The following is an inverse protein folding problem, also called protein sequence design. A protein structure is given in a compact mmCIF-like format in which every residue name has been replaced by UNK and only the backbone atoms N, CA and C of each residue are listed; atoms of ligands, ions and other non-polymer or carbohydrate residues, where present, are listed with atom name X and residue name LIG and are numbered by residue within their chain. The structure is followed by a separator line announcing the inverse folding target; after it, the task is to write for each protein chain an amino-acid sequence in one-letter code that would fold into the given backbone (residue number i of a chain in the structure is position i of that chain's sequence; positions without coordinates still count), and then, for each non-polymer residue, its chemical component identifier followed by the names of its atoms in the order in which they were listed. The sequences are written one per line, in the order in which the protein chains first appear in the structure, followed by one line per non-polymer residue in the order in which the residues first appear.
data_IF_704644306453
#
_entry.id   IF_704644306453
#
_cell.length_a   1.000
_cell.length_b   1.000
_cell.length_c   1.000
_cell.angle_alpha   90.00
_cell.angle_beta   90.00
_cell.angle_gamma   90.00
#
_symmetry.space_group_name_H-M   'P 1'
#
loop_
_entity.id
_entity.type
_entity.pdbx_description
1 polymer ?
#
# COMPACT_ATOMS: atom_id res chain seq x y z
N UNK A 1 -20.38 8.81 -25.42
CA UNK A 1 -19.55 9.07 -24.46
C UNK A 1 -18.90 7.54 -24.45
N UNK A 2 -17.63 7.53 -24.71
CA UNK A 2 -17.20 5.92 -24.65
C UNK A 2 -16.58 5.47 -23.44
N UNK A 3 -17.04 3.78 -23.62
CA UNK A 3 -17.00 3.17 -22.76
C UNK A 3 -16.24 3.31 -20.82
N UNK A 4 -14.90 4.02 -21.59
CA UNK A 4 -14.28 4.47 -20.51
C UNK A 4 -14.94 5.26 -19.31
N UNK A 5 -15.42 6.41 -20.00
CA UNK A 5 -15.98 7.51 -18.99
C UNK A 5 -17.27 6.98 -18.10
N UNK A 6 -17.69 5.19 -18.85
CA UNK A 6 -18.82 4.95 -18.42
C UNK A 6 -18.43 3.76 -16.90
N UNK A 7 -17.10 3.55 -17.06
CA UNK A 7 -16.69 2.57 -16.43
C UNK A 7 -15.50 2.61 -16.12
N UNK A 8 -15.10 3.89 -15.34
CA UNK A 8 -13.76 3.93 -14.95
C UNK A 8 -12.80 3.26 -13.77
N UNK A 9 -13.41 2.74 -12.92
CA UNK A 9 -12.82 1.86 -12.18
C UNK A 9 -12.53 0.49 -12.85
N UNK A 10 -13.28 0.11 -13.81
CA UNK A 10 -13.05 -1.45 -14.20
C UNK A 10 -11.81 -0.59 -15.25
N UNK A 11 -11.90 0.41 -16.01
CA UNK A 11 -11.03 0.65 -17.40
C UNK A 11 -9.45 0.93 -16.15
N UNK A 12 -9.63 1.67 -15.28
CA UNK A 12 -8.20 1.76 -14.46
C UNK A 12 -7.26 0.55 -14.11
N UNK A 13 -8.77 -0.63 -13.66
CA UNK A 13 -8.22 -2.02 -13.11
C UNK A 13 -7.06 -2.76 -14.67
N UNK A 14 -8.27 -2.67 -15.79
CA UNK A 14 -8.17 -3.10 -16.88
C UNK A 14 -6.13 -3.00 -17.22
N UNK A 15 -6.27 -1.21 -17.92
CA UNK A 15 -4.89 -0.44 -17.81
C UNK A 15 -4.14 -0.98 -16.87
N UNK A 16 -3.94 -0.82 -15.40
CA UNK A 16 -3.09 -0.98 -14.72
C UNK A 16 -2.48 -2.68 -14.84
N UNK A 17 -3.39 -3.62 -14.71
CA UNK A 17 -3.28 -4.93 -15.44
C UNK A 17 -2.40 -5.11 -16.73
N UNK A 18 -2.58 -4.73 -17.96
CA UNK A 18 -2.58 -4.93 -19.46
C UNK A 18 -0.85 -4.52 -19.06
N UNK A 19 -0.28 -2.54 -18.67
CA UNK A 19 0.17 -2.02 -18.24
C UNK A 19 1.12 -2.75 -17.05
N UNK A 20 1.17 -3.90 -16.08
CA UNK A 20 1.81 -4.20 -15.18
C UNK A 20 2.60 -5.27 -16.11
N UNK A 21 1.55 -5.69 -16.77
CA UNK A 21 1.67 -7.90 -17.03
C UNK A 21 2.57 -7.59 -18.19
N UNK A 22 1.92 -6.30 -19.12
CA UNK A 22 2.12 -6.15 -20.79
C UNK A 22 4.00 -6.72 -21.36
N UNK A 23 4.29 -6.06 -20.01
CA UNK A 23 6.36 -6.48 -19.87
C UNK A 23 6.42 -8.45 -19.70
N UNK A 24 5.35 -8.99 -18.87
CA UNK A 24 5.93 -10.15 -18.48
C UNK A 24 6.37 -11.19 -19.83
N UNK A 25 6.12 -11.08 -20.30
CA UNK A 25 6.87 -11.92 -21.92
C UNK A 25 8.25 -11.56 -22.53
N UNK A 26 8.49 -10.09 -21.54
CA UNK A 26 10.02 -10.20 -21.89
C UNK A 26 10.91 -9.98 -21.08
N UNK A 27 12.04 -10.78 -20.99
CA UNK A 27 12.84 -11.20 -20.06
C UNK A 27 13.93 -9.68 -19.13
N UNK A 28 13.68 -8.77 -20.27
CA UNK A 28 14.28 -7.22 -19.39
C UNK A 28 13.15 -6.39 -18.52
N UNK A 29 12.28 -7.04 -18.32
CA UNK A 29 11.33 -6.07 -17.15
C UNK A 29 10.15 -6.83 -17.32
N UNK A 30 10.21 -7.78 -16.02
CA UNK A 30 9.34 -8.56 -16.01
C UNK A 30 8.31 -8.57 -15.03
N UNK A 31 8.20 -7.03 -14.46
CA UNK A 31 6.44 -6.59 -13.86
C UNK A 31 6.79 -5.18 -13.72
N UNK A 32 6.30 -4.21 -13.91
CA UNK A 32 6.26 -3.15 -13.87
C UNK A 32 5.24 -2.18 -12.75
N UNK A 33 6.40 -1.82 -11.87
CA UNK A 33 5.35 -1.45 -10.49
C UNK A 33 4.62 -0.15 -10.75
N UNK A 34 4.92 0.73 -11.90
CA UNK A 34 4.18 2.17 -11.93
C UNK A 34 2.64 2.08 -12.27
N UNK A 35 1.80 0.74 -13.39
CA UNK A 35 1.22 0.42 -13.88
C UNK A 35 -0.38 1.06 -12.94
N UNK A 36 -0.20 1.29 -11.73
CA UNK A 36 -1.52 1.37 -10.79
C UNK A 36 -1.63 3.29 -10.88
N UNK A 37 -0.07 3.82 -11.12
CA UNK A 37 -0.16 5.19 -11.12
C UNK A 37 -0.26 6.07 -12.69
N UNK A 38 0.72 4.95 -13.62
CA UNK A 38 0.09 5.45 -14.96
C UNK A 38 -1.47 4.98 -15.78
N UNK A 39 -2.26 4.07 -14.96
CA UNK A 39 -3.58 4.23 -15.34
C UNK A 39 -4.50 5.17 -14.97
N UNK A 40 -3.89 5.54 -12.92
CA UNK A 40 -4.39 6.82 -12.69
C UNK A 40 -4.31 7.97 -13.74
N UNK A 41 -3.04 7.93 -13.89
CA UNK A 41 -2.55 9.44 -14.89
C UNK A 41 -3.80 9.65 -16.43
N UNK A 42 -3.89 8.59 -16.70
CA UNK A 42 -4.59 8.39 -18.06
C UNK A 42 -6.37 8.30 -17.41
N UNK A 43 -6.44 7.65 -16.71
CA UNK A 43 -8.07 7.81 -16.59
C UNK A 43 -8.63 8.67 -15.95
N UNK A 44 -7.76 9.26 -14.89
CA UNK A 44 -7.93 10.81 -14.13
C UNK A 44 -8.50 11.56 -14.97
N UNK A 45 -7.59 12.26 -15.78
CA UNK A 45 -7.69 13.46 -16.45
C UNK A 45 -8.82 13.02 -17.70
N UNK A 46 -9.36 11.69 -18.55
CA UNK A 46 -10.18 11.33 -18.67
C UNK A 46 -11.72 11.31 -18.23
N UNK A 47 -11.65 11.34 -16.88
CA UNK A 47 -12.89 11.16 -16.19
C UNK A 47 -13.22 12.24 -15.74
N UNK A 48 -12.15 13.28 -15.26
CA UNK A 48 -12.41 14.18 -14.20
C UNK A 48 -11.86 15.83 -14.67
N UNK A 49 -11.05 15.32 -15.65
CA UNK A 49 -10.47 16.70 -16.48
C UNK A 49 -9.43 16.76 -15.18
N UNK A 50 -8.90 17.86 -15.72
CA UNK A 50 -7.76 18.77 -14.49
C UNK A 50 -8.07 18.97 -13.29
N UNK A 51 -9.32 19.18 -12.69
CA UNK A 51 -9.65 19.41 -11.50
C UNK A 51 -9.21 18.04 -10.79
N UNK A 52 -9.52 16.34 -11.04
CA UNK A 52 -9.51 15.10 -10.57
C UNK A 52 -8.00 14.90 -11.09
N UNK A 53 -6.71 15.78 -11.64
CA UNK A 53 -5.61 15.44 -11.28
C UNK A 53 -5.47 16.67 -10.08
N UNK A 54 -5.38 17.62 -10.11
CA UNK A 54 -5.28 18.66 -8.93
C UNK A 54 -5.60 17.54 -7.81
N UNK A 55 -7.27 17.17 -7.71
CA UNK A 55 -7.45 16.62 -6.51
C UNK A 55 -6.26 15.02 -5.96
N UNK A 56 -5.92 14.64 -7.06
CA UNK A 56 -4.82 13.27 -6.98
C UNK A 56 -3.40 14.08 -6.41
N UNK A 57 -3.20 14.98 -7.31
CA UNK A 57 -1.79 16.11 -6.46
C UNK A 57 -1.94 16.19 -5.07
N UNK A 58 -2.65 16.25 -5.09
CA UNK A 58 -2.98 17.47 -2.99
C UNK A 58 -3.21 16.04 -2.28
N UNK A 59 -3.71 14.91 -2.83
CA UNK A 59 -3.73 13.78 -2.24
C UNK A 59 -2.52 13.10 -1.87
N UNK A 60 -1.21 13.14 -2.92
CA UNK A 60 0.06 13.18 -2.98
C UNK A 60 0.96 14.00 -2.13
N UNK A 61 0.17 14.98 -2.02
CA UNK A 61 1.45 15.81 -1.42
C UNK A 61 0.95 16.38 0.13
N UNK A 62 -0.22 15.68 0.57
CA UNK A 62 -1.23 16.04 2.01
C UNK A 62 -0.12 15.50 2.90
N UNK A 63 0.78 16.46 3.83
CA UNK A 63 1.56 16.48 4.78
C UNK A 63 1.14 17.13 6.07
N UNK A 64 0.03 17.52 6.26
CA UNK A 64 -0.43 18.07 7.20
C UNK A 64 -1.33 17.43 7.86
N UNK A 65 -0.90 15.79 8.55
CA UNK A 65 -1.56 15.78 9.35
C UNK A 65 -1.27 15.25 10.91
N UNK A 66 -1.77 15.26 11.91
CA UNK A 66 -0.91 15.35 13.07
C UNK A 66 -0.06 14.27 13.35
N UNK A 67 1.03 14.71 14.07
CA UNK A 67 2.52 14.05 14.09
C UNK A 67 2.21 12.37 14.55
N UNK A 68 1.46 11.86 15.16
CA UNK A 68 1.48 10.32 15.40
C UNK A 68 0.68 9.56 14.47
N UNK A 69 0.44 9.90 13.34
CA UNK A 69 -0.35 9.16 12.11
C UNK A 69 1.50 9.15 11.53
N UNK A 70 2.70 9.84 11.47
CA UNK A 70 3.65 9.42 11.12
C UNK A 70 4.62 8.43 11.74
N UNK A 71 4.14 8.32 13.42
CA UNK A 71 4.87 7.60 14.47
C UNK A 71 4.07 6.03 13.78
N UNK A 72 2.82 5.83 13.44
CA UNK A 72 2.26 5.10 13.27
C UNK A 72 2.63 4.37 11.88
N UNK A 73 2.77 5.15 11.09
CA UNK A 73 2.90 5.08 8.90
C UNK A 73 4.46 4.12 9.65
N UNK A 74 5.30 4.74 9.78
CA UNK A 74 6.77 3.88 10.31
C UNK A 74 6.77 2.95 11.61
N UNK A 75 6.30 3.21 12.47
CA UNK A 75 6.61 2.22 13.77
C UNK A 75 5.97 0.86 13.47
N UNK A 76 4.45 1.52 12.99
CA UNK A 76 3.95 -0.38 12.90
C UNK A 76 4.46 -1.30 11.73
N UNK A 77 5.21 -0.75 10.91
CA UNK A 77 5.13 -2.07 9.92
C UNK A 77 6.70 -2.32 10.30
N UNK A 78 7.59 -1.24 11.04
CA UNK A 78 8.74 -1.74 12.20
C UNK A 78 9.02 -3.06 12.99
N UNK A 79 7.59 -2.42 13.91
CA UNK A 79 7.48 -3.38 14.65
C UNK A 79 6.26 -5.07 14.17
N UNK A 80 5.85 -4.50 13.05
CA UNK A 80 5.74 -5.93 12.29
C UNK A 80 6.90 -6.68 11.90
N UNK A 81 7.87 -6.38 11.65
CA UNK A 81 9.54 -6.53 10.94
C UNK A 81 9.93 -7.14 12.61
N UNK A 82 10.10 -6.72 13.40
CA UNK A 82 10.55 -6.55 15.08
C UNK A 82 10.31 -8.18 15.09
N UNK A 83 8.60 -8.22 15.35
CA UNK A 83 8.22 -9.03 15.93
C UNK A 83 7.43 -10.59 14.98
N UNK A 84 8.17 -10.01 13.70
CA UNK A 84 8.51 -11.36 12.74
C UNK A 84 9.66 -11.74 13.21
N UNK A 85 10.45 -11.59 13.47
CA UNK A 85 12.26 -11.79 13.43
C UNK A 85 12.08 -12.31 14.75
N UNK A 86 11.26 -11.86 16.07
CA UNK A 86 11.48 -12.48 17.25
C UNK A 86 10.59 -13.68 17.31
N UNK A 87 9.40 -14.30 16.70
CA UNK A 87 9.02 -14.84 16.60
C UNK A 87 9.58 -16.05 15.33
N UNK A 88 10.10 -15.72 14.52
CA UNK A 88 10.86 -17.00 14.32
C UNK A 88 11.91 -17.53 14.83
N UNK A 89 12.86 -16.39 15.20
CA UNK A 89 13.81 -17.00 16.76
C UNK A 89 13.69 -17.67 17.41
N UNK A 90 12.72 -17.62 18.20
CA UNK A 90 11.41 -18.53 19.32
C UNK A 90 11.39 -19.84 18.78
N UNK A 91 10.72 -19.68 17.10
CA UNK A 91 10.66 -20.92 16.88
C UNK A 91 11.70 -21.98 15.80
N UNK A 92 12.61 -21.45 16.22
CA UNK A 92 13.81 -21.92 15.78
C UNK A 92 14.52 -21.76 14.86
N UNK A 93 14.24 -20.59 14.47
CA UNK A 93 15.15 -19.83 13.34
C UNK A 93 16.61 -19.62 13.98
N UNK A 94 17.83 -19.71 12.87
CA UNK A 94 18.96 -19.23 13.49
C UNK A 94 19.08 -17.66 13.67
N UNK A 95 19.75 -16.98 14.49
CA UNK A 95 19.78 -15.39 14.01
C UNK A 95 19.69 -14.93 13.11
N UNK A 96 18.85 -13.68 13.11
CA UNK A 96 18.74 -13.28 11.17
C UNK A 96 20.05 -12.30 10.61
N UNK A 97 20.49 -12.50 9.53
CA UNK A 97 21.87 -11.42 8.87
C UNK A 97 21.39 -9.67 9.10
N UNK A 98 22.29 -9.09 9.46
CA UNK A 98 22.27 -7.88 10.04
C UNK A 98 23.02 -6.91 8.67
N UNK A 99 23.05 -7.86 7.71
CA UNK A 99 24.12 -7.44 6.78
C UNK A 99 23.32 -5.95 5.69
N UNK A 100 22.67 -6.72 5.65
CA UNK A 100 21.08 -5.31 4.85
C UNK A 100 21.23 -4.29 5.74
N UNK A 101 21.83 -3.99 7.01
CA UNK A 101 21.68 -2.56 7.59
C UNK A 101 23.40 -2.02 7.88
N UNK A 102 24.05 -2.74 7.21
CA UNK A 102 25.95 -2.10 7.04
C UNK A 102 26.20 -1.70 5.73
N UNK A 103 26.42 -0.61 6.01
CA UNK A 103 26.39 1.00 6.77
C UNK A 103 24.80 1.00 7.11
N UNK A 104 24.49 1.34 7.96
CA UNK A 104 22.97 1.87 8.47
C UNK A 104 22.71 2.98 7.93
N UNK A 105 23.10 3.71 7.22
CA UNK A 105 22.52 5.27 6.27
C UNK A 105 21.90 4.41 4.61
N UNK A 106 22.30 3.18 4.66
CA UNK A 106 21.95 1.95 3.43
C UNK A 106 20.48 2.07 3.32
N UNK A 107 20.13 1.36 4.69
CA UNK A 107 18.10 1.42 4.80
C UNK A 107 17.52 3.09 4.58
N UNK A 108 18.35 3.77 5.32
CA UNK A 108 17.71 4.90 5.06
C UNK A 108 18.00 5.32 3.25
N UNK A 109 19.00 5.60 3.22
CA UNK A 109 18.99 5.66 1.23
C UNK A 109 17.60 4.88 0.82
N UNK A 110 17.65 3.87 0.90
CA UNK A 110 16.81 3.16 0.15
C UNK A 110 15.36 3.30 0.63
N UNK A 111 15.01 4.04 1.47
CA UNK A 111 14.13 4.67 2.25
C UNK A 111 13.71 5.84 1.43
N UNK A 112 14.81 6.53 1.51
CA UNK A 112 14.70 8.15 0.65
C UNK A 112 13.94 7.66 -1.03
N UNK A 113 14.97 6.80 -1.55
CA UNK A 113 15.11 6.44 -3.04
C UNK A 113 13.19 6.04 -3.44
N UNK A 114 13.01 4.89 -2.46
CA UNK A 114 11.36 4.12 -2.26
C UNK A 114 10.50 5.60 -2.13
N UNK A 115 10.81 6.51 -1.37
CA UNK A 115 9.70 7.64 -1.03
C UNK A 115 9.45 8.50 -3.07
N UNK A 116 10.51 8.70 -3.38
CA UNK A 116 10.11 9.55 -4.83
C UNK A 116 10.47 8.73 -6.32
N UNK A 117 10.69 6.99 -6.23
CA UNK A 117 11.19 6.80 -7.43
C UNK A 117 9.46 6.29 -7.98
N UNK A 118 9.15 6.90 -9.12
CA UNK A 118 7.81 6.34 -9.37
C UNK A 118 8.07 5.41 -10.18
N UNK A 119 9.10 4.39 -10.07
CA UNK A 119 8.94 3.30 -10.88
C UNK A 119 9.42 1.54 -9.64
N UNK A 120 9.36 2.60 -8.56
CA UNK A 120 9.19 1.38 -6.91
C UNK A 120 7.64 1.66 -6.74
N UNK A 121 7.63 0.10 -6.12
CA UNK A 121 5.86 -0.19 -5.68
C UNK A 121 5.15 1.46 -4.58
N UNK A 122 6.17 2.13 -3.65
CA UNK A 122 5.45 3.21 -3.25
C UNK A 122 4.78 4.09 -4.08
N UNK A 123 5.23 4.95 -4.59
CA UNK A 123 5.07 5.92 -5.24
C UNK A 123 4.59 5.41 -6.85
N UNK A 124 4.72 4.20 -6.97
CA UNK A 124 3.97 3.59 -8.49
C UNK A 124 2.49 2.77 -8.24
N UNK A 125 2.28 2.98 -7.25
CA UNK A 125 0.94 1.50 -6.41
C UNK A 125 -0.07 2.56 -5.74
N UNK A 126 0.83 3.29 -4.75
CA UNK A 126 -0.21 4.33 -4.00
C UNK A 126 -1.00 5.09 -4.65
N UNK A 127 -0.83 6.12 -5.44
CA UNK A 127 -1.75 7.15 -6.21
C UNK A 127 -2.76 6.72 -7.09
N UNK A 128 -2.70 4.82 -7.67
CA UNK A 128 -3.42 4.62 -8.07
C UNK A 128 -4.47 3.53 -7.36
N UNK A 129 -4.03 3.14 -6.27
CA UNK A 129 -4.56 2.21 -5.16
C UNK A 129 -5.41 3.06 -4.61
N UNK A 130 -4.58 3.94 -3.96
CA UNK A 130 -5.41 4.93 -2.47
C UNK A 130 -5.78 6.25 -3.18
N UNK A 131 -5.00 6.77 -4.29
CA UNK A 131 -5.63 8.39 -4.68
C UNK A 131 -6.77 7.93 -5.28
N UNK A 132 -7.10 6.99 -6.44
CA UNK A 132 -7.85 6.53 -7.56
C UNK A 132 -8.98 5.33 -7.10
N UNK A 133 -8.50 4.19 -6.88
CA UNK A 133 -9.26 3.13 -6.65
C UNK A 133 -10.74 3.37 -5.32
N UNK A 134 -9.82 3.08 -4.32
CA UNK A 134 -10.35 3.08 -3.08
C UNK A 134 -11.24 3.86 -2.89
N UNK A 135 -11.42 5.45 -3.16
CA UNK A 135 -12.12 6.54 -2.86
C UNK A 135 -13.64 5.99 -3.63
N UNK A 136 -13.05 5.47 -4.64
CA UNK A 136 -14.40 5.00 -6.10
C UNK A 136 -15.04 3.97 -5.47
N UNK A 137 -14.19 2.79 -4.77
CA UNK A 137 -14.89 1.57 -4.03
C UNK A 137 -16.15 2.19 -2.88
N UNK A 138 -15.13 3.39 -2.13
CA UNK A 138 -15.79 3.84 -1.08
C UNK A 138 -17.24 4.94 -1.41
N UNK A 139 -17.22 4.63 -2.92
CA UNK A 139 -18.28 6.46 -2.91
C UNK A 139 -19.95 5.21 -2.83
N UNK A 140 -19.74 4.20 -2.97
CA UNK A 140 -20.96 3.44 -2.70
C UNK A 140 -21.13 2.41 -2.14
N UNK A 141 -20.25 2.07 -1.17
CA UNK A 141 -19.60 0.66 -0.68
C UNK A 141 -19.21 1.17 0.94
N UNK A 142 -19.12 0.49 2.16
CA UNK A 142 -18.35 0.72 3.25
C UNK A 142 -17.31 0.36 3.00
N UNK A 143 -16.21 0.74 3.86
CA UNK A 143 -15.44 1.17 3.71
C UNK A 143 -14.40 -0.82 3.94
N UNK A 144 -15.24 -1.70 4.65
CA UNK A 144 -14.85 -2.92 5.35
C UNK A 144 -14.83 -3.59 3.24
N UNK A 145 -15.83 -3.12 2.97
CA UNK A 145 -16.38 -4.14 1.04
C UNK A 145 -15.37 -3.67 0.12
N UNK A 146 -15.09 -2.36 0.26
CA UNK A 146 -14.54 -1.44 -0.56
C UNK A 146 -12.77 -2.37 -0.55
N UNK A 147 -12.28 -1.98 0.92
CA UNK A 147 -10.69 -2.86 1.13
C UNK A 147 -11.06 -4.18 0.84
N UNK A 148 -11.80 -5.13 0.98
CA UNK A 148 -11.86 -6.22 0.56
C UNK A 148 -11.78 -6.84 -0.80
N UNK A 149 -12.80 -5.61 -1.98
CA UNK A 149 -12.81 -5.59 -2.84
C UNK A 149 -11.22 -5.39 -3.72
N UNK A 150 -10.82 -4.11 -2.58
CA UNK A 150 -9.48 -3.68 -3.38
C UNK A 150 -7.98 -5.10 -2.93
N UNK A 151 -8.46 -4.96 -1.81
CA UNK A 151 -6.84 -6.50 -1.64
C UNK A 151 -7.68 -7.47 -2.27
N UNK A 152 -8.18 -7.72 -3.08
CA UNK A 152 -8.19 -9.20 -3.73
C UNK A 152 -7.51 -8.55 -5.10
N UNK A 153 -8.06 -7.70 -5.88
CA UNK A 153 -7.44 -6.99 -7.03
C UNK A 153 -6.24 -6.37 -6.83
N UNK A 154 -5.62 -6.40 -5.93
CA UNK A 154 -4.12 -6.06 -5.36
C UNK A 154 -3.68 -7.05 -5.16
N UNK A 155 -4.26 -8.41 -4.81
CA UNK A 155 -3.55 -9.47 -4.54
C UNK A 155 -3.09 -9.81 -5.63
N UNK A 156 -4.48 -10.57 -6.90
CA UNK A 156 -4.40 -10.74 -8.29
C UNK A 156 -3.20 -9.96 -8.48
N UNK A 157 -2.83 -8.75 -8.71
CA UNK A 157 -2.12 -7.84 -9.39
C UNK A 157 -0.59 -8.33 -9.17
N UNK A 158 -0.15 -9.05 -7.77
CA UNK A 158 1.19 -9.31 -7.51
C UNK A 158 1.18 -10.94 -7.51
N UNK A 159 0.70 -11.83 -7.91
CA UNK A 159 0.94 -12.80 -8.56
C UNK A 159 1.70 -13.15 -9.31
N UNK A 160 2.19 -12.39 -10.48
CA UNK A 160 3.30 -12.70 -11.31
C UNK A 160 4.51 -12.18 -9.97
N UNK A 161 4.38 -11.02 -9.30
CA UNK A 161 5.72 -11.23 -8.47
C UNK A 161 5.89 -12.26 -7.50
N UNK A 162 5.02 -13.03 -7.05
CA UNK A 162 5.08 -14.15 -6.10
C UNK A 162 5.52 -15.04 -6.50
N UNK A 163 5.24 -15.62 -8.19
CA UNK A 163 5.66 -16.58 -9.17
C UNK A 163 7.48 -16.25 -9.22
N UNK A 164 7.46 -15.20 -9.91
CA UNK A 164 8.93 -14.38 -10.07
C UNK A 164 9.51 -14.64 -8.91
N UNK A 165 9.56 -14.52 -7.83
CA UNK A 165 10.52 -14.42 -6.44
C UNK A 165 10.42 -15.75 -5.77
N UNK A 166 9.92 -16.23 -5.88
CA UNK A 166 9.70 -18.06 -5.50
C UNK A 166 9.11 -19.11 -6.36
N UNK A 167 8.66 -19.35 -7.47
CA UNK A 167 8.10 -19.85 -7.91
C UNK A 167 7.56 -20.47 -7.75
N UNK A 168 6.90 -21.29 -7.83
CA UNK A 168 5.53 -21.92 -7.70
C UNK A 168 5.60 -22.59 -6.29
N UNK A 169 6.42 -22.15 -5.24
CA UNK A 169 6.23 -22.51 -3.90
C UNK A 169 4.95 -21.90 -3.35
N UNK A 170 3.30 -23.48 -3.03
CA UNK A 170 2.69 -22.85 -2.42
C UNK A 170 2.56 -22.12 -1.25
N UNK A 171 3.53 -22.29 0.16
CA UNK A 171 3.81 -21.78 1.21
C UNK A 171 4.06 -20.30 0.81
N UNK A 172 4.67 -19.96 0.03
CA UNK A 172 5.12 -18.46 -0.04
C UNK A 172 4.34 -17.74 -0.68
N UNK A 173 3.59 -18.04 -1.69
CA UNK A 173 2.41 -17.84 -2.45
C UNK A 173 1.24 -17.35 -1.52
N UNK A 174 0.95 -18.55 -0.95
CA UNK A 174 -0.05 -18.23 0.59
C UNK A 174 0.61 -17.18 1.36
N UNK A 175 1.49 -16.76 1.47
CA UNK A 175 1.95 -16.52 2.88
C UNK A 175 1.85 -14.43 1.85
N UNK A 176 2.15 -14.36 0.50
CA UNK A 176 2.27 -13.33 -0.07
C UNK A 176 1.11 -12.61 -0.29
N UNK A 177 -0.56 -13.31 -0.79
CA UNK A 177 -1.75 -13.89 -0.39
C UNK A 177 -2.14 -12.76 0.85
N UNK A 178 -1.64 -13.77 1.61
CA UNK A 178 -2.13 -13.30 3.39
C UNK A 178 -1.73 -12.08 3.74
N UNK A 179 -0.11 -11.73 3.49
CA UNK A 179 0.31 -10.63 3.45
C UNK A 179 -0.42 -9.17 3.11
N UNK A 180 -0.34 -9.36 2.12
CA UNK A 180 -1.00 -8.21 0.89
C UNK A 180 -2.57 -8.05 1.09
N UNK A 181 -3.34 -9.25 1.58
CA UNK A 181 -4.79 -8.73 1.75
C UNK A 181 -4.50 -8.10 2.97
N UNK A 182 -3.81 -8.52 3.87
CA UNK A 182 -3.82 -8.21 5.29
C UNK A 182 -3.62 -6.80 5.70
N UNK A 183 -2.32 -6.10 4.98
CA UNK A 183 -1.44 -5.16 4.66
C UNK A 183 -2.86 -3.68 3.69
N UNK A 184 -3.21 -4.28 3.15
CA UNK A 184 -4.46 -3.52 2.51
C UNK A 184 -5.18 -2.76 3.73
N UNK A 185 -5.89 -3.75 3.96
CA UNK A 185 -7.08 -3.32 5.90
C UNK A 185 -5.81 -2.02 5.71
N UNK A 186 -4.73 -2.17 6.96
CA UNK A 186 -3.88 -0.98 7.42
C UNK A 186 -3.45 0.03 5.97
N UNK A 187 -3.48 -0.10 5.06
CA UNK A 187 -3.22 1.29 4.40
C UNK A 187 -4.63 1.92 4.20
N UNK A 188 -5.98 1.22 3.93
CA UNK A 188 -6.89 1.41 3.61
C UNK A 188 -7.56 2.28 4.80
N UNK A 189 -7.18 2.02 6.22
CA UNK A 189 -7.70 2.45 7.24
C UNK A 189 -7.19 3.97 7.61
N UNK A 190 -5.45 4.03 7.29
CA UNK A 190 -4.68 4.80 7.57
C UNK A 190 -4.48 6.08 6.82
N UNK A 191 -5.49 5.85 5.58
CA UNK A 191 -5.81 6.42 3.99
C UNK A 191 -6.52 7.63 4.73
N UNK A 192 -7.71 6.42 5.14
CA UNK A 192 -9.00 6.96 5.47
C UNK A 192 -9.27 7.86 6.73
N UNK A 193 -8.03 7.86 7.81
CA UNK A 193 -7.97 8.53 8.99
C UNK A 193 -6.93 9.54 9.30
N UNK A 194 -6.28 9.99 7.57
CA UNK A 194 -5.31 10.59 7.58
C UNK A 194 -6.21 12.05 6.53
N UNK A 195 -7.63 11.94 6.17
CA UNK A 195 -8.15 12.38 5.72
C UNK A 195 -7.96 12.13 3.50
N UNK A 196 -7.64 11.07 3.75
CA UNK A 196 -7.24 10.46 2.20
C UNK A 196 -5.84 11.11 1.96
N UNK A 197 -5.06 11.04 2.98
CA UNK A 197 -3.58 11.40 2.17
C UNK A 197 -2.79 10.29 2.15
N UNK A 198 -2.42 10.47 0.21
CA UNK A 198 -1.90 9.28 -0.28
C UNK A 198 -0.43 9.21 0.31
N UNK A 199 0.22 10.47 0.55
CA UNK A 199 1.87 10.59 0.94
C UNK A 199 1.73 9.55 2.57
N UNK A 200 0.87 9.91 3.43
CA UNK A 200 1.18 8.61 4.65
C UNK A 200 0.81 6.86 3.98
N UNK A 201 0.12 6.58 2.68
CA UNK A 201 0.34 5.27 2.95
C UNK A 201 1.73 5.23 1.96
N UNK A 202 2.38 6.07 0.83
CA UNK A 202 3.78 5.84 0.33
C UNK A 202 4.64 5.77 1.37
N UNK A 203 4.48 6.65 2.64
CA UNK A 203 5.76 6.51 3.65
C UNK A 203 5.44 5.01 4.27
N UNK A 204 4.41 4.49 4.85
CA UNK A 204 4.23 3.08 5.06
C UNK A 204 4.73 1.97 4.01
N UNK A 205 4.10 2.28 2.85
CA UNK A 205 4.73 1.04 1.59
C UNK A 205 6.32 1.15 1.03
N UNK A 206 7.06 2.57 1.69
CA UNK A 206 8.22 2.74 1.65
C UNK A 206 9.23 2.33 2.70
N UNK A 207 8.48 2.35 4.18
CA UNK A 207 8.68 1.96 5.52
C UNK A 207 9.01 0.26 5.49
N UNK A 208 8.05 -0.52 4.94
CA UNK A 208 7.63 -1.65 4.92
C UNK A 208 8.62 -2.50 3.69
N UNK A 209 8.82 -1.75 2.32
CA UNK A 209 9.49 -2.39 1.10
C UNK A 209 10.95 -1.97 1.36
N UNK A 210 11.61 -1.09 2.80
CA UNK A 210 13.07 -0.47 2.86
C UNK A 210 13.74 -1.97 3.94
N UNK A 211 12.97 -2.68 4.35
CA UNK A 211 13.44 -3.95 5.18
C UNK A 211 13.18 -4.99 4.27
N UNK A 212 13.88 -5.70 3.77
CA UNK A 212 13.67 -7.18 2.86
C UNK A 212 13.56 -8.50 3.72
N UNK A 213 12.69 -8.95 3.82
CA UNK A 213 12.34 -9.79 5.01
C UNK A 213 13.40 -11.24 4.59
N UNK A 214 13.38 -11.50 3.02
CA UNK A 214 13.94 -12.47 3.05
C UNK A 214 15.96 -12.98 3.19
N UNK A 215 16.23 -11.28 2.81
CA UNK A 215 17.87 -10.39 2.93
C UNK A 215 18.45 -11.11 4.66
N UNK A 216 17.16 -11.51 5.58
CA UNK A 216 17.23 -11.62 7.23
C UNK A 216 17.52 -13.03 7.08
N UNK A 217 17.91 -14.02 5.79
CA UNK A 217 17.46 -15.22 6.16
C UNK A 217 17.62 -15.76 5.11
N UNK A 218 19.21 -15.76 4.61
CA UNK A 218 19.72 -15.70 3.24
C UNK A 218 19.67 -17.59 2.90
N UNK A 219 19.91 -18.10 3.86
CA UNK A 219 20.22 -19.38 3.47
C UNK A 219 18.68 -20.43 3.33
N UNK A 220 17.85 -20.03 3.45
CA UNK A 220 16.48 -21.08 2.87
C UNK A 220 15.35 -21.29 4.42
N UNK A 221 14.85 -20.50 5.11
CA UNK A 221 13.43 -20.47 5.94
C UNK A 221 13.03 -19.91 5.26
N UNK A 222 12.63 -19.35 3.85
CA UNK A 222 11.53 -18.80 3.02
C UNK A 222 10.26 -18.45 3.80
N UNK A 223 10.22 -20.20 3.70
CA UNK A 223 8.49 -20.07 3.68
C UNK A 223 8.03 -20.30 5.07
N UNK A 224 8.35 -20.41 5.97
CA UNK A 224 8.01 -19.97 7.68
C UNK A 224 8.24 -18.85 7.74
N UNK A 225 9.24 -17.37 7.28
CA UNK A 225 9.44 -16.51 7.44
C UNK A 225 7.92 -15.65 6.87
N UNK A 226 7.78 -15.87 5.53
CA UNK A 226 6.60 -15.42 5.17
C UNK A 226 5.21 -15.70 5.90
N UNK A 227 5.03 -16.91 6.00
CA UNK A 227 3.48 -17.19 6.55
C UNK A 227 3.62 -16.71 8.31
N UNK A 228 4.93 -16.61 8.76
CA UNK A 228 4.78 -16.01 10.40
C UNK A 228 4.23 -14.26 9.93
N UNK A 229 5.14 -13.54 9.18
CA UNK A 229 5.22 -12.05 8.52
C UNK A 229 3.75 -12.13 8.28
N UNK A 230 3.12 -12.76 7.23
CA UNK A 230 1.20 -12.69 6.72
C UNK A 230 0.88 -13.04 8.22
N UNK A 231 0.82 -14.12 8.82
CA UNK A 231 0.08 -14.15 10.52
C UNK A 231 -0.25 -12.53 11.05
N UNK A 232 1.18 -11.80 11.56
CA UNK A 232 1.33 -11.10 12.10
C UNK A 232 0.65 -9.72 12.07
N UNK A 233 0.32 -9.53 10.26
CA UNK A 233 -0.03 -8.69 9.18
C UNK A 233 -1.55 -9.10 9.77
N UNK A 234 -2.10 -9.95 9.58
CA UNK A 234 -3.47 -10.76 9.82
C UNK A 234 -4.15 -10.67 10.98
N UNK A 235 -3.37 -10.29 12.18
CA UNK A 235 -3.63 -9.88 13.51
C UNK A 235 -3.36 -8.68 13.62
N UNK A 236 -2.93 -7.71 12.97
CA UNK A 236 -3.11 -6.06 12.73
C UNK A 236 -4.14 -5.86 11.77
N UNK A 237 -4.96 -6.20 10.74
CA UNK A 237 -6.03 -6.39 9.95
C UNK A 237 -6.85 -6.80 10.73
N UNK A 238 -7.05 -7.85 11.40
CA UNK A 238 -8.48 -8.35 12.37
C UNK A 238 -8.56 -7.27 13.68
N UNK A 239 -7.36 -7.11 14.35
CA UNK A 239 -7.39 -6.28 15.36
C UNK A 239 -8.20 -4.82 15.01
N UNK A 240 -7.62 -3.57 13.45
CA UNK A 240 -8.40 -2.96 13.09
C UNK A 240 -9.69 -2.73 12.78
N UNK A 241 -9.99 -4.18 12.25
CA UNK A 241 -11.46 -4.10 12.14
C UNK A 241 -12.56 -4.28 13.35
N UNK A 242 -12.33 -5.04 14.59
CA UNK A 242 -12.46 -5.18 15.61
C UNK A 242 -12.42 -3.76 16.22
N UNK A 243 -11.27 -3.43 16.84
CA UNK A 243 -11.79 -2.05 17.57
C UNK A 243 -12.00 -1.04 17.04
N UNK A 244 -11.91 -0.76 15.21
CA UNK A 244 -12.11 0.37 15.18
C UNK A 244 -13.96 -0.38 14.28
N UNK A 245 -15.00 -1.19 14.07
CA UNK A 245 -16.28 -1.77 13.61
C UNK A 245 -16.95 -0.74 13.00
N UNK A 246 -17.25 0.24 13.92
CA UNK A 246 -17.92 1.16 13.55
C UNK A 246 -17.82 1.93 11.77
N UNK A 247 -16.01 2.59 12.27
CA UNK A 247 -15.88 2.57 10.85
C UNK A 247 -16.03 1.96 9.61
N UNK A 248 -15.72 0.58 9.87
CA UNK A 248 -15.41 -0.28 8.96
C UNK A 248 -17.01 -0.80 8.23
N UNK A 249 -18.03 -0.09 9.22
CA UNK A 249 -19.55 -0.81 8.65
C UNK A 249 -20.26 0.45 8.13
N UNK A 250 -19.83 1.67 8.64
CA UNK A 250 -20.58 2.80 8.36
C UNK A 250 -20.09 3.36 6.92
N UNK A 251 -20.55 4.81 6.46
CA UNK A 251 -20.60 5.10 5.06
C UNK A 251 -19.06 5.71 4.91
N UNK A 252 -18.37 5.73 4.08
CA UNK A 252 -17.24 5.87 3.76
C UNK A 252 -17.13 7.72 4.27
N UNK A 253 -15.75 7.78 4.75
CA UNK A 253 -15.42 9.60 5.44
C UNK A 253 -15.60 10.14 3.69
N UNK A 254 -16.23 11.22 3.65
CA UNK A 254 -16.02 11.92 2.58
C UNK A 254 -14.73 12.82 2.40
N UNK A 255 -14.17 12.50 1.26
CA UNK A 255 -12.69 13.08 1.24
C UNK A 255 -13.00 14.19 1.42
N UNK A 256 -11.88 14.82 2.77
CA UNK A 256 -12.10 16.24 3.01
C UNK A 256 -11.48 17.32 2.01
N UNK A 257 -12.28 18.06 1.31
CA UNK A 257 -12.12 18.74 0.10
C UNK A 257 -11.49 20.13 0.69
N UNK A 258 -11.58 20.40 1.87
CA UNK A 258 -11.14 21.06 2.84
C UNK A 258 -9.94 21.42 3.17
N UNK A 259 -9.38 21.91 2.83
CA UNK A 259 -8.14 22.82 3.86
C UNK A 259 -8.43 23.46 4.87
N UNK A 260 -8.45 22.90 6.31
CA UNK A 260 -8.08 23.71 7.27
C UNK A 260 -7.13 25.04 7.17
N UNK A 261 -7.79 25.86 6.38
CA UNK A 261 -7.26 27.23 6.36
C UNK A 261 -8.20 27.74 7.72
N UNK A 262 -6.89 28.25 8.64
CA UNK A 262 -7.60 29.70 9.41
C UNK A 262 -9.48 29.73 9.70
N UNK A 263 -9.55 29.04 10.97
CA UNK A 263 -10.33 29.41 11.96
C UNK A 263 -10.12 29.53 13.10
N UNK A 264 -9.04 30.37 12.78
CA UNK A 264 -8.19 31.60 14.29
C UNK A 264 -7.94 32.50 13.76
N UNK A 265 -9.00 33.50 14.33
CA UNK A 265 -8.71 34.63 14.53
C UNK A 265 -9.78 36.25 13.98
N UNK A 266 -10.94 35.98 14.26
CA UNK A 266 -11.80 36.86 14.65
C UNK A 266 -13.09 36.66 15.86
N UNK A 267 -12.45 36.30 16.81
CA UNK A 267 -13.48 37.05 17.65
C UNK A 267 -12.59 38.07 19.09
N UNK A 268 -12.43 38.85 18.52
CA UNK A 268 -11.93 40.22 19.55
C UNK A 268 -12.69 41.17 18.96
N UNK A 269 -14.11 41.80 19.31
CA UNK A 269 -14.38 42.82 19.56
C UNK A 269 -15.91 42.80 19.46
#
# INVERSE_FOLDING_TARGET
MSALRRHPIITFFVLTFVISWGFLPFEAVRFLPSGPLIAALIVVPLTQGWAGLRDLGSRMIRWRVRWYWYALAIGLPLAVHLLNVVLNVALGAPAPSLAQFSPVYAVLVVFAVRLVNPADGPLGEEPGWRGFAQPRLQADRSPLLATLILAVLVTVWHVPTFVLEAGLQPSFILGGVLATVAVTFWYAWLFNRTGGSVLMTVIVHATEGSIQVGALWPAGAAARIILVYAGVWCVVAIGLVVLDWRFWRGPAPAPSTVHPAYEGESRVR
#
